data_IF_513715600355
#
_entry.id   IF_513715600355
#
_cell.length_a   1.000
_cell.length_b   1.000
_cell.length_c   1.000
_cell.angle_alpha   90.00
_cell.angle_beta   90.00
_cell.angle_gamma   90.00
#
_symmetry.space_group_name_H-M   'P 1'
#
loop_
_entity.id
_entity.type
_entity.pdbx_description
1 polymer ?
#
# COMPACT_ATOMS: atom_id res chain seq x y z
N UNK A 1 -13.21 19.94 -10.18
CA UNK A 1 -12.22 19.92 -9.30
C UNK A 1 -12.46 18.33 -8.45
N UNK A 2 -11.24 16.94 -8.63
CA UNK A 2 -11.09 15.89 -8.35
C UNK A 2 -10.35 15.45 -6.89
N UNK A 3 -11.45 15.53 -5.67
CA UNK A 3 -10.79 15.00 -4.48
C UNK A 3 -10.45 13.89 -4.18
N UNK A 4 -9.06 13.56 -3.92
CA UNK A 4 -8.69 11.96 -3.59
C UNK A 4 -7.91 12.22 -2.55
N UNK A 5 -8.46 11.12 -1.45
CA UNK A 5 -8.47 11.02 -0.23
C UNK A 5 -8.05 9.43 -0.16
N UNK A 6 -6.54 9.34 0.64
CA UNK A 6 -5.98 7.76 0.90
C UNK A 6 -6.76 7.83 2.53
N UNK A 7 -7.33 7.24 2.67
CA UNK A 7 -7.54 6.41 4.48
C UNK A 7 -6.99 5.13 4.78
N UNK A 8 -6.87 5.10 6.02
CA UNK A 8 -6.91 3.71 6.23
C UNK A 8 -7.71 3.82 7.83
N UNK A 9 -8.43 2.69 8.30
CA UNK A 9 -9.51 2.56 9.14
C UNK A 9 -10.40 3.95 9.00
N UNK A 10 -10.83 4.33 10.24
CA UNK A 10 -11.06 5.74 10.48
C UNK A 10 -10.38 7.09 9.71
N UNK A 11 -8.84 7.00 9.64
CA UNK A 11 -8.11 7.99 9.54
C UNK A 11 -8.02 8.41 7.84
N UNK A 12 -8.25 9.45 7.71
CA UNK A 12 -8.13 10.40 6.47
C UNK A 12 -6.08 10.40 6.42
N UNK A 13 -5.10 9.82 5.63
CA UNK A 13 -3.91 10.16 5.69
C UNK A 13 -3.23 10.84 5.08
N UNK A 14 -3.71 10.89 3.59
CA UNK A 14 -3.74 11.76 2.43
C UNK A 14 -4.86 12.51 2.03
N UNK A 15 -5.12 13.55 1.66
CA UNK A 15 -6.01 14.24 0.79
C UNK A 15 -5.38 15.50 -0.13
N UNK A 16 -5.43 15.24 -1.07
CA UNK A 16 -5.21 16.57 -1.84
C UNK A 16 -6.73 16.32 -3.64
N UNK A 17 -6.71 18.12 -3.85
CA UNK A 17 -7.84 18.22 -4.96
C UNK A 17 -6.72 18.68 -6.26
N UNK A 18 -7.40 17.81 -6.94
CA UNK A 18 -6.53 17.69 -8.27
C UNK A 18 -7.92 18.57 -9.45
N UNK A 19 -7.07 20.04 -9.73
CA UNK A 19 -7.78 20.43 -11.45
C UNK A 19 -7.19 19.98 -12.54
N UNK A 20 -8.51 18.96 -12.64
CA UNK A 20 -7.92 18.83 -14.46
C UNK A 20 -7.52 19.45 -15.37
N UNK A 21 -6.39 18.81 -16.25
CA UNK A 21 -5.78 19.35 -17.32
C UNK A 21 -6.79 19.74 -18.49
N UNK A 22 -5.91 20.26 -19.25
CA UNK A 22 -7.08 20.41 -20.72
C UNK A 22 -7.51 18.94 -21.61
N UNK A 23 -6.74 18.08 -21.31
CA UNK A 23 -6.81 16.63 -22.03
C UNK A 23 -8.32 16.09 -21.64
N UNK A 24 -8.60 15.52 -22.71
CA UNK A 24 -10.22 14.59 -22.30
C UNK A 24 -9.40 13.37 -21.59
N UNK A 25 -8.35 12.93 -21.33
CA UNK A 25 -8.34 11.88 -20.22
C UNK A 25 -7.08 12.66 -19.03
N UNK A 26 -7.66 12.74 -17.95
CA UNK A 26 -6.65 12.83 -16.81
C UNK A 26 -6.27 11.68 -16.34
N UNK A 27 -4.76 11.27 -15.75
CA UNK A 27 -4.48 10.08 -15.09
C UNK A 27 -3.52 11.13 -13.78
N UNK A 28 -3.85 10.66 -12.22
CA UNK A 28 -3.45 11.18 -11.15
C UNK A 28 -2.84 9.90 -10.57
N UNK A 29 -1.49 9.81 -10.73
CA UNK A 29 -0.73 8.89 -9.76
C UNK A 29 -0.57 9.26 -8.39
N UNK A 30 -0.60 8.48 -7.48
CA UNK A 30 -0.71 8.34 -5.84
C UNK A 30 -0.10 7.55 -5.43
N UNK A 31 1.54 7.45 -4.91
CA UNK A 31 1.48 6.61 -3.95
C UNK A 31 1.04 6.45 -2.53
N UNK A 32 1.01 5.52 -2.46
CA UNK A 32 0.27 5.08 -0.72
C UNK A 32 1.27 5.33 -0.02
N UNK A 33 1.80 5.97 0.78
CA UNK A 33 2.83 6.03 1.84
C UNK A 33 2.40 5.17 3.27
N UNK A 34 3.04 4.12 3.43
CA UNK A 34 3.39 2.99 4.44
C UNK A 34 4.14 3.52 5.47
N UNK A 35 3.55 3.09 6.78
CA UNK A 35 4.31 3.20 8.14
C UNK A 35 4.93 2.10 8.35
N UNK A 36 6.02 2.05 9.34
CA UNK A 36 6.63 1.41 10.13
C UNK A 36 5.65 0.37 10.69
N UNK A 37 5.43 -1.12 10.83
CA UNK A 37 4.37 -2.04 10.24
C UNK A 37 5.45 -3.25 10.73
N UNK A 38 4.69 -4.41 11.87
CA UNK A 38 4.84 -5.66 11.94
C UNK A 38 5.30 -6.59 10.75
N UNK A 39 6.46 -7.42 10.94
CA UNK A 39 6.24 -8.57 9.65
C UNK A 39 5.10 -8.96 9.42
N UNK A 40 5.08 -8.94 7.80
CA UNK A 40 3.89 -9.68 6.96
C UNK A 40 2.68 -9.28 7.58
N UNK A 41 2.78 -8.36 8.45
CA UNK A 41 1.26 -7.27 8.67
C UNK A 41 0.44 -7.14 7.49
N UNK A 42 -0.76 -7.20 7.03
CA UNK A 42 -1.82 -7.36 6.25
C UNK A 42 -2.40 -5.48 6.75
N UNK A 43 -2.09 -4.66 5.70
CA UNK A 43 -2.94 -3.74 6.24
C UNK A 43 -4.14 -2.84 4.78
N UNK A 44 -5.38 -3.09 5.37
CA UNK A 44 -6.10 -2.40 4.33
C UNK A 44 -5.95 -0.81 4.29
N UNK A 45 -5.96 -0.42 2.89
CA UNK A 45 -5.88 1.14 2.77
C UNK A 45 -6.83 1.16 1.62
N UNK A 46 -8.18 2.57 1.63
CA UNK A 46 -8.85 2.81 0.91
C UNK A 46 -8.83 4.40 -0.06
N UNK A 47 -8.63 4.28 -0.83
CA UNK A 47 -8.57 5.43 -1.77
C UNK A 47 -9.85 5.84 -2.44
N UNK A 48 -10.52 6.73 -2.26
CA UNK A 48 -11.57 7.25 -2.38
C UNK A 48 -11.02 8.69 -3.41
N UNK A 49 -12.10 9.08 -4.46
CA UNK A 49 -12.26 9.88 -5.30
C UNK A 49 -13.30 10.16 -5.71
N UNK A 50 -13.51 11.49 -5.63
CA UNK A 50 -15.18 12.65 -5.76
C UNK A 50 -14.76 13.60 -6.21
N UNK A 51 -15.89 14.13 -7.01
CA UNK A 51 -15.71 15.63 -7.67
C UNK A 51 -16.82 16.86 -6.69
N UNK A 52 -15.73 17.48 -6.61
CA UNK A 52 -16.01 18.53 -5.40
C UNK A 52 -17.12 19.10 -5.68
N UNK A 53 -17.80 19.57 -7.17
CA UNK A 53 -18.90 19.80 -7.48
C UNK A 53 -19.99 18.93 -7.94
N UNK A 54 -19.77 17.51 -8.07
CA UNK A 54 -20.82 16.64 -8.40
C UNK A 54 -20.58 15.48 -7.29
N UNK A 55 -21.01 15.96 -6.02
CA UNK A 55 -20.12 14.70 -4.59
C UNK A 55 -20.83 13.00 -5.23
N UNK A 56 -21.92 13.28 -5.70
CA UNK A 56 -22.86 11.87 -6.15
C UNK A 56 -21.61 11.24 -7.08
N UNK A 57 -20.70 11.72 -7.86
CA UNK A 57 -19.65 11.44 -8.24
C UNK A 57 -18.82 10.88 -7.62
N UNK A 58 -18.75 9.67 -7.31
CA UNK A 58 -17.71 9.11 -6.71
C UNK A 58 -17.36 7.96 -6.92
N UNK A 59 -15.90 7.17 -6.65
CA UNK A 59 -15.26 6.03 -6.44
C UNK A 59 -14.49 5.54 -5.41
N UNK A 60 -14.72 4.00 -4.74
CA UNK A 60 -14.07 3.96 -3.47
C UNK A 60 -13.09 2.79 -4.01
N UNK A 61 -11.57 2.61 -3.95
CA UNK A 61 -10.70 1.26 -4.13
C UNK A 61 -10.15 0.86 -3.04
N UNK A 62 -10.59 -0.33 -2.64
CA UNK A 62 -9.68 -1.05 -1.55
C UNK A 62 -8.63 -1.55 -2.30
N UNK A 63 -7.62 -1.28 -1.66
CA UNK A 63 -6.08 -1.64 -1.51
C UNK A 63 -5.43 -2.72 -0.64
N UNK A 64 -4.52 -3.65 -0.47
CA UNK A 64 -3.79 -4.36 0.87
C UNK A 64 -1.93 -4.35 0.38
N UNK A 65 -1.73 -3.52 1.24
CA UNK A 65 -0.38 -3.88 1.78
C UNK A 65 -0.05 -4.66 2.65
N UNK A 66 0.93 -5.38 2.27
CA UNK A 66 1.81 -6.01 3.01
C UNK A 66 3.36 -5.87 3.39
N UNK A 67 3.62 -5.79 4.64
CA UNK A 67 4.54 -5.25 5.01
C UNK A 67 5.95 -6.51 5.33
N UNK A 68 6.85 -6.04 3.83
CA UNK A 68 8.06 -7.49 4.11
C UNK A 68 9.41 -6.67 4.73
N UNK A 69 10.25 -7.34 5.25
CA UNK A 69 11.75 -7.08 5.74
C UNK A 69 11.79 -6.29 4.59
N UNK A 70 12.81 -4.70 5.54
CA UNK A 70 13.09 -3.72 4.26
C UNK A 70 14.25 -4.28 3.90
N UNK A 71 14.92 -5.45 4.13
CA UNK A 71 16.60 -6.31 3.61
C UNK A 71 16.66 -7.45 3.70
N UNK A 72 16.33 -8.11 2.65
CA UNK A 72 16.69 -9.67 2.45
C UNK A 72 16.92 -10.80 3.51
N UNK A 73 15.87 -11.79 3.75
CA UNK A 73 16.07 -12.54 4.92
C UNK A 73 17.35 -13.49 4.25
N UNK A 74 18.17 -13.80 5.03
CA UNK A 74 19.33 -14.42 5.07
C UNK A 74 18.96 -15.48 6.00
N UNK A 75 18.83 -16.55 5.77
CA UNK A 75 18.67 -17.68 6.86
C UNK A 75 20.05 -18.11 7.08
N UNK A 76 20.29 -17.92 7.99
CA UNK A 76 21.90 -18.62 9.12
C UNK A 76 21.42 -20.03 9.38
N UNK A 77 21.85 -20.54 8.11
CA UNK A 77 21.72 -22.24 8.94
C UNK A 77 23.32 -22.57 8.86
N UNK A 78 23.14 -23.02 10.70
CA UNK A 78 24.69 -23.06 11.27
C UNK A 78 24.57 -24.66 11.33
N UNK A 79 25.83 -25.36 10.49
CA UNK A 79 25.49 -26.57 10.81
C UNK A 79 27.38 -26.84 11.26
N UNK A 80 26.81 -27.56 12.70
CA UNK A 80 28.11 -28.05 13.22
C UNK A 80 29.18 -28.69 12.66
N UNK A 81 30.67 -28.30 12.24
CA UNK A 81 31.36 -29.67 11.47
C UNK A 81 31.40 -30.85 11.51
N UNK A 82 31.25 -31.70 13.22
CA UNK A 82 30.64 -33.10 13.57
C UNK A 82 29.26 -33.33 13.12
N UNK A 83 28.09 -32.79 12.68
CA UNK A 83 26.96 -33.21 12.26
C UNK A 83 26.44 -33.18 10.73
N UNK A 84 26.85 -34.06 10.65
CA UNK A 84 26.11 -34.40 8.76
C UNK A 84 24.97 -34.11 8.86
N UNK A 85 24.34 -33.45 7.89
CA UNK A 85 22.90 -32.79 7.85
C UNK A 85 22.34 -34.22 7.38
N UNK A 86 21.55 -34.76 7.82
CA UNK A 86 20.93 -35.96 7.56
C UNK A 86 19.82 -35.58 6.62
N UNK A 87 19.61 -35.80 4.79
CA UNK A 87 18.86 -34.64 3.63
C UNK A 87 17.93 -36.15 3.50
N UNK A 88 17.60 -37.03 4.43
CA UNK A 88 16.25 -38.15 3.93
C UNK A 88 14.95 -37.34 3.94
N UNK A 89 14.08 -37.46 3.00
CA UNK A 89 13.31 -36.62 2.76
C UNK A 89 12.15 -38.26 3.13
#
# INVERSE_FOLDING_TARGET
DLDIAISRNSDVLESETFTPGWGATNKVYRRINTDERALWEETTYKVNAAYNKVPDVKTEVVYRAISAPSDSIRPIVEVKGDTAIDTQA
#
